data_IF_608809133216
#
_entry.id   IF_608809133216
#
_cell.length_a   1.000
_cell.length_b   1.000
_cell.length_c   1.000
_cell.angle_alpha   90.00
_cell.angle_beta   90.00
_cell.angle_gamma   90.00
#
_symmetry.space_group_name_H-M   'P 1'
#
loop_
_entity.id
_entity.type
_entity.pdbx_description
1 polymer ?
#
# COMPACT_ATOMS: atom_id res chain seq x y z
N UNK A 1 -10.61 6.27 4.18
CA UNK A 1 -10.01 7.06 3.79
C UNK A 1 -9.88 7.15 1.98
N UNK A 2 -9.53 7.92 1.17
CA UNK A 2 -9.38 8.22 -0.17
C UNK A 2 -8.03 8.85 -0.67
N UNK A 3 -7.15 8.27 -1.77
CA UNK A 3 -6.54 9.04 -2.34
C UNK A 3 -6.57 8.77 -3.65
N UNK A 4 -6.54 10.22 -4.62
CA UNK A 4 -7.32 10.39 -5.71
C UNK A 4 -6.19 11.00 -6.64
N UNK A 5 -5.53 9.92 -8.10
CA UNK A 5 -4.38 10.02 -9.19
C UNK A 5 -5.07 10.12 -10.31
N UNK A 6 -5.12 11.66 -11.02
CA UNK A 6 -5.14 11.72 -12.11
C UNK A 6 -6.44 10.95 -12.57
N UNK A 7 -7.28 10.55 -12.78
CA UNK A 7 -8.66 10.41 -12.99
C UNK A 7 -9.05 9.06 -11.83
N UNK A 8 -8.14 8.41 -11.53
CA UNK A 8 -8.49 7.47 -10.34
C UNK A 8 -8.62 7.35 -9.22
N UNK A 9 -9.60 6.73 -8.42
CA UNK A 9 -9.71 7.46 -6.88
C UNK A 9 -8.96 5.76 -6.02
N UNK A 10 -8.31 5.44 -5.19
CA UNK A 10 -7.78 4.49 -4.22
C UNK A 10 -8.34 4.70 -3.33
N UNK A 11 -9.67 3.74 -2.62
CA UNK A 11 -10.36 3.70 -1.49
C UNK A 11 -9.91 2.52 -0.35
N UNK A 12 -9.40 3.23 0.68
CA UNK A 12 -9.00 2.46 2.00
C UNK A 12 -10.18 2.08 3.04
N UNK A 13 -10.95 1.26 3.14
CA UNK A 13 -11.59 1.07 4.28
C UNK A 13 -11.60 0.04 5.11
N UNK A 14 -11.17 0.37 6.66
CA UNK A 14 -11.28 -0.32 7.86
C UNK A 14 -12.45 -1.24 7.63
N UNK A 15 -12.66 -2.50 7.81
CA UNK A 15 -13.50 -3.71 7.96
C UNK A 15 -14.00 -3.65 9.51
N UNK A 16 -15.15 -3.87 9.58
CA UNK A 16 -16.01 -4.05 10.73
C UNK A 16 -15.32 -5.25 11.71
N UNK A 17 -15.08 -4.71 12.97
CA UNK A 17 -14.68 -6.12 13.81
C UNK A 17 -15.26 -6.88 15.15
N UNK A 18 -15.46 -8.10 15.84
CA UNK A 18 -16.60 -7.89 16.49
C UNK A 18 -16.02 -7.49 17.47
N UNK A 19 -14.83 -6.82 18.36
CA UNK A 19 -14.58 -5.99 19.54
C UNK A 19 -14.39 -4.67 19.45
N UNK A 20 -15.01 -4.23 18.25
CA UNK A 20 -14.72 -2.49 17.72
C UNK A 20 -13.65 -2.48 17.23
N UNK A 21 -12.56 -3.22 17.07
CA UNK A 21 -11.01 -2.70 16.29
C UNK A 21 -10.85 -3.17 14.97
N UNK A 22 -10.78 -2.23 14.43
CA UNK A 22 -10.11 -3.02 12.93
C UNK A 22 -8.95 -3.29 12.59
N UNK A 23 -8.81 -5.30 12.36
CA UNK A 23 -7.72 -5.65 12.29
C UNK A 23 -7.21 -5.77 10.48
N UNK A 24 -8.47 -5.43 9.86
CA UNK A 24 -8.65 -6.22 8.13
C UNK A 24 -8.61 -4.35 7.65
N UNK A 25 -8.49 -4.46 6.51
CA UNK A 25 -8.82 -3.26 5.59
C UNK A 25 -9.11 -3.63 4.10
N UNK A 26 -10.04 -3.07 3.14
CA UNK A 26 -10.00 -3.61 1.78
C UNK A 26 -9.63 -2.15 0.99
N UNK A 27 -8.88 -2.20 0.08
CA UNK A 27 -8.80 -1.25 -1.39
C UNK A 27 -9.94 -1.70 -2.48
N UNK A 28 -10.49 -0.38 -2.69
CA UNK A 28 -11.05 -0.57 -3.56
C UNK A 28 -10.09 0.45 -4.75
N UNK A 29 -10.61 0.19 -6.06
CA UNK A 29 -10.23 1.60 -7.09
C UNK A 29 -11.07 1.77 -8.14
N UNK A 30 -11.68 2.98 -8.15
CA UNK A 30 -12.63 4.05 -8.70
C UNK A 30 -12.10 4.62 -9.94
N UNK A 31 -12.44 4.38 -11.14
CA UNK A 31 -11.92 4.60 -12.08
C UNK A 31 -13.28 4.55 -13.49
N UNK A 32 -13.12 5.40 -14.32
CA UNK A 32 -14.02 5.40 -15.24
C UNK A 32 -15.57 5.39 -14.61
N UNK A 33 -15.59 6.06 -13.82
CA UNK A 33 -17.36 5.27 -13.19
C UNK A 33 -17.68 4.16 -13.10
N UNK A 34 -16.35 3.15 -12.30
CA UNK A 34 -16.77 1.83 -12.33
C UNK A 34 -15.86 1.95 -10.85
N UNK A 35 -15.86 1.30 -9.87
CA UNK A 35 -15.28 0.80 -8.77
C UNK A 35 -15.44 -0.72 -8.17
N UNK A 36 -14.25 -1.12 -8.39
CA UNK A 36 -13.91 -2.19 -8.33
C UNK A 36 -12.43 -2.61 -6.81
N UNK A 37 -12.38 -3.87 -6.47
CA UNK A 37 -11.64 -4.19 -5.25
C UNK A 37 -10.18 -5.05 -5.96
N UNK A 38 -9.24 -4.35 -4.87
CA UNK A 38 -7.73 -4.44 -5.53
C UNK A 38 -7.62 -5.69 -4.41
N UNK A 39 -7.15 -6.27 -4.66
CA UNK A 39 -6.52 -7.72 -4.45
C UNK A 39 -5.16 -6.97 -3.56
N UNK A 40 -5.24 -7.84 -1.63
CA UNK A 40 -3.85 -7.17 -1.58
C UNK A 40 -2.31 -8.16 -1.72
N UNK A 41 -1.35 -8.08 -1.80
CA UNK A 41 -0.02 -8.91 -2.38
C UNK A 41 0.13 -9.96 -1.03
N UNK A 42 0.32 -11.36 -2.30
CA UNK A 42 0.08 -12.31 -1.81
C UNK A 42 0.57 -12.43 -0.22
N UNK A 43 2.33 -11.94 -0.58
CA UNK A 43 3.39 -11.89 0.95
C UNK A 43 2.80 -10.93 1.85
N UNK A 44 1.75 -10.68 1.83
CA UNK A 44 0.66 -9.84 2.87
C UNK A 44 -0.14 -10.36 3.96
N UNK A 45 -0.09 -11.87 3.81
CA UNK A 45 -0.87 -12.47 4.27
C UNK A 45 -0.69 -12.26 5.72
N UNK A 46 -1.87 -11.93 6.47
CA UNK A 46 -1.65 -11.36 7.89
C UNK A 46 -1.56 -10.02 8.34
N UNK A 47 -1.21 -9.26 7.05
CA UNK A 47 -0.99 -7.73 7.30
C UNK A 47 -1.95 -7.16 6.43
N UNK A 48 -2.40 -5.60 6.70
CA UNK A 48 -3.62 -4.78 5.48
C UNK A 48 -3.04 -3.67 5.20
N UNK A 49 -3.54 -3.30 4.35
CA UNK A 49 -3.06 -1.93 4.16
C UNK A 49 -3.80 -0.86 5.02
N UNK A 50 -2.88 -0.12 5.12
CA UNK A 50 -2.62 1.08 6.48
C UNK A 50 -2.49 2.20 5.66
N UNK A 51 -1.71 2.90 4.72
CA UNK A 51 -1.97 4.57 4.37
C UNK A 51 -1.71 4.42 2.61
N UNK A 52 -2.09 5.34 2.38
CA UNK A 52 -2.54 5.40 0.67
C UNK A 52 -1.54 6.90 0.29
N UNK A 53 -0.56 6.81 -0.78
CA UNK A 53 -0.17 7.80 -1.28
C UNK A 53 -0.71 7.85 -2.80
N UNK A 54 -0.42 8.89 -3.37
CA UNK A 54 -0.34 9.64 -5.13
C UNK A 54 0.99 9.84 -4.85
N UNK A 55 1.28 9.06 -6.64
CA UNK A 55 3.05 10.03 -6.92
C UNK A 55 2.57 9.63 -8.80
N UNK A 56 3.65 10.87 -9.19
CA UNK A 56 3.49 10.46 -10.74
C UNK A 56 5.13 10.33 -10.78
N UNK A 57 5.30 9.91 -12.41
CA UNK A 57 6.97 9.19 -12.40
C UNK A 57 7.45 10.65 -13.12
N UNK A 58 8.19 10.51 -13.73
CA UNK A 58 9.42 11.60 -14.36
C UNK A 58 8.71 11.88 -15.39
N UNK A 59 7.81 11.66 -16.47
CA UNK A 59 6.79 11.49 -17.43
C UNK A 59 5.23 11.90 -17.41
N UNK A 60 4.75 12.04 -15.94
CA UNK A 60 3.50 12.69 -15.09
C UNK A 60 2.25 10.94 -15.64
N UNK A 61 3.13 9.62 -15.74
CA UNK A 61 2.19 8.76 -14.87
C UNK A 61 2.04 8.47 -14.01
N UNK A 62 0.72 7.84 -13.56
CA UNK A 62 0.22 8.00 -12.00
C UNK A 62 0.22 6.77 -11.22
N UNK A 63 0.67 6.96 -10.04
CA UNK A 63 0.87 5.59 -9.57
C UNK A 63 0.32 5.77 -8.09
N UNK A 64 -0.26 4.40 -7.19
CA UNK A 64 -0.32 4.46 -6.47
C UNK A 64 0.67 3.85 -5.25
N UNK A 65 0.68 4.47 -4.06
CA UNK A 65 2.11 3.92 -3.22
C UNK A 65 0.97 3.70 -1.98
N UNK A 66 1.20 2.57 -1.90
CA UNK A 66 0.19 1.40 -0.62
C UNK A 66 0.82 0.67 0.33
N UNK A 67 0.96 1.19 1.60
CA UNK A 67 1.38 1.15 2.96
C UNK A 67 1.15 0.01 3.47
N UNK A 68 1.55 -1.24 3.81
CA UNK A 68 1.26 -2.34 4.57
C UNK A 68 1.59 -2.62 5.70
N UNK A 69 0.90 -2.87 6.52
CA UNK A 69 1.43 -3.02 8.07
C UNK A 69 0.07 -3.65 9.24
N UNK A 70 0.02 -3.44 10.78
CA UNK A 70 -0.76 -4.64 11.34
C UNK A 70 -1.85 -2.90 11.79
N UNK A 71 -2.77 -3.40 12.46
CA UNK A 71 -4.09 -2.97 12.72
C UNK A 71 -4.61 -3.12 14.37
N UNK A 72 -4.32 -2.41 15.41
CA UNK A 72 -4.63 -0.61 15.16
C UNK A 72 -2.65 -0.41 15.68
N UNK A 73 -2.31 -1.55 15.67
CA UNK A 73 -1.10 -1.38 16.27
C UNK A 73 0.32 -0.51 15.72
N UNK A 74 -0.08 0.06 14.57
CA UNK A 74 0.69 0.76 14.21
C UNK A 74 2.10 0.95 14.09
N UNK A 75 2.66 0.86 13.35
CA UNK A 75 4.39 1.41 13.33
C UNK A 75 5.02 0.11 14.48
N UNK A 76 4.92 -0.48 15.26
CA UNK A 76 5.09 -1.55 15.64
C UNK A 76 6.06 -2.86 14.99
N UNK A 77 5.69 -2.82 14.22
CA UNK A 77 6.58 -3.76 13.02
C UNK A 77 6.52 -2.74 11.59
N UNK A 78 7.51 -1.92 11.54
CA UNK A 78 8.24 -1.66 9.97
C UNK A 78 7.46 -2.11 9.04
N UNK A 79 7.18 -1.32 8.13
CA UNK A 79 6.17 -0.68 6.91
C UNK A 79 6.71 -1.75 5.76
N UNK A 80 5.81 -1.97 5.13
CA UNK A 80 6.19 -2.45 3.46
C UNK A 80 5.48 -1.22 2.30
N UNK A 81 5.91 -1.13 1.52
CA UNK A 81 5.22 -0.31 0.41
C UNK A 81 5.79 -0.94 -0.95
N UNK A 82 4.19 -0.73 -1.53
CA UNK A 82 3.84 -1.68 -2.35
C UNK A 82 3.15 -0.61 -3.57
N UNK A 83 3.39 -0.58 -5.04
CA UNK A 83 3.50 0.65 -5.52
C UNK A 83 2.40 -0.61 -6.62
N UNK A 84 1.64 0.60 -7.18
CA UNK A 84 0.38 0.47 -8.03
C UNK A 84 0.32 1.37 -9.31
N UNK A 85 -0.12 0.45 -10.25
CA UNK A 85 -0.84 1.55 -11.27
C UNK A 85 -1.76 1.86 -11.00
N UNK A 86 -2.14 3.13 -11.91
CA UNK A 86 -3.54 3.70 -12.08
C UNK A 86 -4.93 3.02 -12.41
N UNK A 87 -4.79 1.49 -12.50
CA UNK A 87 -5.36 0.68 -12.79
C UNK A 87 -5.68 -0.98 -11.20
N UNK A 88 -5.01 -0.05 -10.49
CA UNK A 88 -4.78 -0.63 -9.09
C UNK A 88 -3.30 -2.23 -9.36
N UNK A 89 -2.95 -2.59 -10.35
CA UNK A 89 -2.19 -3.42 -11.10
C UNK A 89 -0.96 -3.41 -9.71
N UNK A 90 -0.86 -4.74 -8.78
CA UNK A 90 0.83 -4.79 -8.20
C UNK A 90 1.44 -4.44 -9.32
N UNK A 91 2.86 -4.06 -9.18
CA UNK A 91 3.66 -3.77 -9.45
C UNK A 91 5.18 -4.49 -9.20
N UNK A 92 5.12 -4.26 -7.54
CA UNK A 92 6.37 -4.47 -6.74
C UNK A 92 5.36 -5.50 -5.95
N UNK A 93 6.76 -6.48 -5.32
CA UNK A 93 6.79 -7.55 -4.40
C UNK A 93 7.81 -7.47 -3.41
N UNK A 94 7.34 -8.26 -2.35
CA UNK A 94 8.20 -8.58 -1.06
C UNK A 94 8.43 -9.86 -1.03
N UNK A 95 9.30 -10.82 -1.87
CA UNK A 95 9.80 -11.76 -2.04
C UNK A 95 10.86 -12.19 -1.17
N UNK A 96 11.56 -12.17 -0.26
CA UNK A 96 10.65 -12.80 0.59
C UNK A 96 10.12 -11.49 1.56
N UNK A 97 8.81 -11.31 2.42
CA UNK A 97 8.18 -10.21 3.08
C UNK A 97 8.98 -9.51 4.11
N UNK A 98 10.24 -10.56 4.84
CA UNK A 98 10.82 -10.02 5.79
C UNK A 98 12.85 -9.96 4.79
N UNK A 99 13.35 -9.05 5.47
CA UNK A 99 15.28 -10.05 5.53
C UNK A 99 15.25 -9.81 6.81
N UNK A 100 16.48 -10.50 6.87
CA UNK A 100 17.17 -10.50 8.02
C UNK A 100 17.09 -11.87 8.71
N UNK A 101 17.37 -12.12 10.20
CA UNK A 101 16.78 -12.82 10.87
C UNK A 101 17.43 -12.44 12.42
N UNK A 102 16.02 -13.50 13.17
CA UNK A 102 15.99 -12.99 14.37
C UNK A 102 15.37 -11.01 14.68
N UNK A 103 16.47 -10.82 15.71
CA UNK A 103 15.96 -9.04 16.20
C UNK A 103 16.35 -8.37 15.13
N UNK A 104 16.87 -8.41 13.88
CA UNK A 104 17.62 -8.13 12.58
C UNK A 104 16.24 -7.92 11.73
N UNK A 105 15.26 -8.49 11.47
CA UNK A 105 14.12 -8.43 10.89
C UNK A 105 13.68 -6.88 10.22
N UNK A 106 13.26 -7.07 9.00
CA UNK A 106 12.83 -5.63 8.28
C UNK A 106 11.82 -5.73 6.74
N UNK A 107 11.02 -5.34 6.85
CA UNK A 107 10.34 -5.10 5.44
C UNK A 107 11.47 -5.43 4.54
N UNK A 108 10.67 -6.14 3.30
CA UNK A 108 11.87 -6.10 2.33
C UNK A 108 10.80 -4.97 1.39
N UNK A 109 11.70 -4.26 1.25
CA UNK A 109 10.93 -3.03 0.08
C UNK A 109 12.22 -2.96 -0.99
N UNK A 110 12.90 -3.58 -1.15
CA UNK A 110 13.75 -3.79 -2.14
C UNK A 110 13.19 -3.52 -3.50
N UNK A 111 12.49 -4.27 -4.03
CA UNK A 111 11.73 -4.09 -5.62
C UNK A 111 10.96 -2.95 -5.79
N UNK A 112 10.07 -2.12 -4.67
CA UNK A 112 9.69 -1.16 -4.32
C UNK A 112 10.98 0.29 -4.37
N UNK A 113 11.66 0.20 -3.75
CA UNK A 113 12.39 1.33 -3.56
C UNK A 113 13.86 1.12 -5.20
N UNK A 114 13.87 0.14 -5.59
CA UNK A 114 14.69 0.01 -7.31
C UNK A 114 13.49 0.41 -8.09
N UNK A 115 12.13 -0.13 -8.06
CA UNK A 115 11.29 0.61 -8.85
C UNK A 115 10.58 2.15 -9.04
N UNK A 116 10.88 2.79 -7.93
CA UNK A 116 10.54 3.42 -7.60
C UNK A 116 11.68 4.85 -8.39
N UNK A 117 12.92 4.21 -7.79
CA UNK A 117 14.15 5.20 -8.24
C UNK A 117 14.04 5.21 -9.70
N UNK A 118 14.05 4.13 -10.32
CA UNK A 118 14.11 3.89 -11.90
C UNK A 118 12.83 4.97 -12.34
N UNK A 119 11.73 5.32 -11.64
CA UNK A 119 10.29 5.95 -12.26
C UNK A 119 11.25 7.64 -12.72
N UNK A 120 11.83 7.41 -11.20
CA UNK A 120 11.99 9.06 -11.12
C UNK A 120 11.36 9.39 -9.79
N UNK A 121 10.65 8.25 -9.35
CA UNK A 121 9.73 8.86 -8.09
C UNK A 121 10.43 9.09 -6.38
N UNK A 122 9.81 10.42 -5.95
CA UNK A 122 10.39 10.37 -4.64
C UNK A 122 9.41 9.47 -3.63
N UNK A 123 9.62 8.16 -3.09
CA UNK A 123 9.33 7.99 -1.91
C UNK A 123 8.06 9.12 -0.93
N UNK A 124 6.41 9.03 -1.48
CA UNK A 124 6.05 9.93 -0.92
C UNK A 124 6.02 9.70 0.97
N UNK A 125 5.13 11.26 1.66
CA UNK A 125 4.96 10.56 2.46
C UNK A 125 3.18 9.71 2.44
N UNK A 126 2.84 9.03 3.06
CA UNK A 126 1.80 8.33 2.96
C UNK A 126 0.69 8.77 4.12
N UNK A 127 -0.63 9.18 3.79
CA UNK A 127 -1.67 9.44 4.33
C UNK A 127 -2.33 8.17 5.12
N UNK A 128 -1.83 7.93 6.58
CA UNK A 128 -2.22 7.03 6.94
C UNK A 128 -3.86 6.44 7.19
N UNK A 129 -4.66 5.53 7.62
CA UNK A 129 -5.96 5.18 7.68
C UNK A 129 -6.03 5.33 9.55
N UNK A 130 -6.20 6.59 9.82
CA UNK A 130 -6.98 7.16 11.32
C UNK A 130 -8.07 6.18 11.90
N UNK A 131 -7.73 5.67 12.77
CA UNK A 131 -8.98 5.16 13.59
C UNK A 131 -9.84 5.85 13.46
#
# INVERSE_FOLDING_TARGET
MHKECAGARLHLTALPAQDGQATQTRLDIEKDGQRRTVDAPAEMSGYTAVGLACVEDAQGTPYFVVQYGELPYGCAFCEWFYLYDANGKQLTHSNPPVRGEGEAQSPNNDEYSQLIAKLGIKHPEVDDIED
#
